data_IF_280747255663
#
_entry.id   IF_280747255663
#
_cell.length_a   1.000
_cell.length_b   1.000
_cell.length_c   1.000
_cell.angle_alpha   90.00
_cell.angle_beta   90.00
_cell.angle_gamma   90.00
#
_symmetry.space_group_name_H-M   'P 1'
#
loop_
_entity.id
_entity.type
_entity.pdbx_description
1 polymer ?
#
# COMPACT_ATOMS: atom_id res chain seq x y z
N UNK A 1 -10.96 -6.77 13.86
CA UNK A 1 -9.73 -6.20 13.65
C UNK A 1 -9.23 -4.81 13.73
N UNK A 2 -8.16 -4.52 13.99
CA UNK A 2 -7.22 -3.59 14.07
C UNK A 2 -7.49 -2.39 13.09
N UNK A 3 -7.97 -0.87 13.27
CA UNK A 3 -7.43 -0.22 11.99
C UNK A 3 -5.87 -0.57 11.21
N UNK A 4 -5.10 -0.85 11.82
CA UNK A 4 -3.75 -1.13 11.82
C UNK A 4 -3.65 -2.43 10.84
N UNK A 5 -4.10 -3.32 11.35
CA UNK A 5 -4.32 -4.49 10.34
C UNK A 5 -4.47 -4.46 8.89
N UNK A 6 -6.22 -3.41 9.10
CA UNK A 6 -7.32 -3.60 7.99
C UNK A 6 -5.79 -2.43 7.03
N UNK A 7 -5.36 -1.81 7.55
CA UNK A 7 -4.51 -0.98 6.65
C UNK A 7 -3.82 -1.30 5.99
N UNK A 8 -2.92 -2.37 7.06
CA UNK A 8 -1.67 -3.47 6.26
C UNK A 8 -1.87 -4.23 5.38
N UNK A 9 -3.58 -4.89 5.90
CA UNK A 9 -4.03 -5.80 3.98
C UNK A 9 -4.07 -4.92 3.24
N UNK A 10 -4.76 -3.65 3.19
CA UNK A 10 -4.66 -3.15 2.12
C UNK A 10 -2.88 -2.57 1.33
N UNK A 11 -2.24 -2.32 1.87
CA UNK A 11 -0.88 -1.98 1.47
C UNK A 11 -0.31 -3.52 0.87
N UNK A 12 -0.29 -4.59 1.58
CA UNK A 12 -0.12 -6.06 0.97
C UNK A 12 -0.79 -5.93 -0.41
N UNK A 13 -2.17 -5.83 -0.52
CA UNK A 13 -2.80 -6.04 -1.58
C UNK A 13 -2.11 -5.51 -2.97
N UNK A 14 -2.20 -4.23 -2.08
CA UNK A 14 -1.61 -3.29 -3.23
C UNK A 14 -0.17 -3.41 -3.81
N UNK A 15 0.89 -3.40 -2.72
CA UNK A 15 2.03 -4.19 -3.11
C UNK A 15 2.08 -5.59 -3.93
N UNK A 16 1.38 -6.55 -4.08
CA UNK A 16 0.97 -7.82 -4.70
C UNK A 16 0.59 -7.43 -6.18
N UNK A 17 -0.28 -5.97 -6.16
CA UNK A 17 -0.42 -5.78 -7.76
C UNK A 17 0.94 -4.96 -8.14
N UNK A 18 1.74 -4.48 -6.96
CA UNK A 18 2.75 -3.59 -7.69
C UNK A 18 4.50 -4.74 -8.58
N UNK A 19 4.39 -5.47 -7.67
CA UNK A 19 5.47 -5.96 -7.89
C UNK A 19 6.09 -6.89 -9.10
N UNK A 20 4.44 -7.51 -9.18
CA UNK A 20 4.60 -7.85 -11.05
C UNK A 20 4.55 -7.00 -12.05
N UNK A 21 4.38 -5.99 -11.69
CA UNK A 21 3.88 -4.68 -12.80
C UNK A 21 5.77 -3.85 -12.49
N UNK A 22 6.00 -4.07 -11.39
CA UNK A 22 7.33 -3.39 -11.28
C UNK A 22 8.24 -3.95 -12.58
N UNK A 23 8.56 -5.19 -12.42
CA UNK A 23 9.37 -6.23 -13.94
C UNK A 23 8.63 -5.88 -14.92
N UNK A 24 7.72 -4.91 -15.53
CA UNK A 24 7.20 -4.87 -16.50
C UNK A 24 7.73 -3.72 -17.97
N UNK A 25 7.83 -4.21 -18.89
CA UNK A 25 8.48 -3.09 -19.37
C UNK A 25 7.61 -2.74 -20.29
N UNK A 26 6.28 -2.64 -20.15
CA UNK A 26 5.25 -1.74 -21.13
C UNK A 26 4.78 -0.96 -20.48
N UNK A 27 4.21 0.78 -21.01
CA UNK A 27 3.91 2.06 -20.49
C UNK A 27 2.50 1.35 -19.90
N UNK A 28 1.88 0.45 -20.29
CA UNK A 28 0.75 -0.07 -19.13
C UNK A 28 0.90 -0.68 -18.00
N UNK A 29 2.24 -1.27 -17.95
CA UNK A 29 2.79 -1.89 -16.47
C UNK A 29 2.87 -0.98 -15.79
N UNK A 30 3.95 0.37 -16.64
CA UNK A 30 4.49 0.93 -15.98
C UNK A 30 3.49 2.13 -14.99
N UNK A 31 2.21 2.52 -15.77
CA UNK A 31 1.27 3.15 -15.60
C UNK A 31 0.57 2.35 -14.10
N UNK A 32 0.45 1.27 -14.17
CA UNK A 32 -0.16 0.03 -13.12
C UNK A 32 0.60 0.43 -12.15
N UNK A 33 1.98 0.11 -12.31
CA UNK A 33 2.80 -0.24 -10.82
C UNK A 33 3.36 1.92 -10.16
N UNK A 34 3.00 2.64 -11.01
CA UNK A 34 2.79 3.99 -10.44
C UNK A 34 1.66 4.15 -9.53
N UNK A 35 0.06 3.53 -9.81
CA UNK A 35 -0.62 3.70 -9.71
C UNK A 35 -0.97 2.78 -8.32
N UNK A 36 -0.36 1.29 -8.49
CA UNK A 36 0.19 0.79 -6.99
C UNK A 36 0.54 1.69 -6.26
N UNK A 37 1.80 2.03 -6.73
CA UNK A 37 2.39 3.14 -5.55
C UNK A 37 1.99 4.04 -5.07
N UNK A 38 1.10 4.52 -5.54
CA UNK A 38 0.57 5.66 -5.45
C UNK A 38 -1.05 5.35 -4.27
N UNK A 39 -1.67 4.27 -4.28
CA UNK A 39 -2.33 3.72 -3.08
C UNK A 39 -1.56 3.20 -1.87
N UNK A 40 -0.19 2.62 -2.42
CA UNK A 40 0.54 2.44 -1.09
C UNK A 40 0.80 3.91 -0.46
N UNK A 41 1.23 4.67 -1.16
CA UNK A 41 1.42 6.07 -0.44
C UNK A 41 0.25 6.63 -0.01
N UNK A 42 -0.99 6.49 -0.21
CA UNK A 42 -2.00 7.13 0.54
C UNK A 42 -2.46 6.10 1.88
N UNK A 43 -1.92 5.24 1.52
CA UNK A 43 -2.57 4.17 2.90
C UNK A 43 -0.98 4.25 3.80
N UNK A 44 -0.22 4.99 4.00
CA UNK A 44 1.29 4.79 4.23
C UNK A 44 0.42 5.91 5.73
N UNK A 45 0.19 6.89 5.18
CA UNK A 45 -0.02 8.11 6.32
C UNK A 45 -0.76 7.73 7.51
N UNK A 46 -2.04 7.08 7.38
CA UNK A 46 -3.22 6.99 8.00
C UNK A 46 -2.75 5.04 9.02
N UNK A 47 -1.75 4.57 8.04
CA UNK A 47 -1.81 3.25 8.77
C UNK A 47 -0.68 4.00 10.00
N UNK A 48 0.60 4.73 9.92
CA UNK A 48 1.22 5.70 10.52
C UNK A 48 0.44 6.04 11.83
N UNK A 49 -0.61 6.31 11.47
CA UNK A 49 -1.27 7.25 12.79
C UNK A 49 -2.18 6.06 13.77
N UNK A 50 -2.64 4.93 12.80
CA UNK A 50 -3.25 3.63 13.40
C UNK A 50 -2.34 2.87 14.11
N UNK A 51 -1.31 3.19 13.68
CA UNK A 51 0.23 2.33 14.62
C UNK A 51 0.57 2.86 16.00
N UNK A 52 0.73 4.16 15.45
CA UNK A 52 0.79 4.94 16.89
C UNK A 52 -0.30 5.58 17.97
N UNK A 53 -1.30 5.40 17.13
CA UNK A 53 -2.66 5.39 18.44
C UNK A 53 -2.77 3.88 19.33
N UNK A 54 -2.37 2.66 18.55
CA UNK A 54 -2.71 1.51 19.00
C UNK A 54 -1.59 1.31 19.80
N UNK A 55 -0.04 1.90 19.56
CA UNK A 55 0.91 1.90 20.42
C UNK A 55 0.50 2.44 21.78
N UNK A 56 0.24 3.60 21.65
CA UNK A 56 -0.23 4.30 22.54
C UNK A 56 -0.96 3.47 24.03
N UNK A 57 -2.25 2.82 22.87
CA UNK A 57 -2.95 2.46 23.89
C UNK A 57 -2.45 1.42 25.25
#
# INVERSE_FOLDING_TARGET
MSAKQELFEQIAEQFNILEPENGGTTKASQARARKAAGEIKKLITPYKKANMDETKG
#
